data_IF_800991689954
#
_entry.id   IF_800991689954
#
_cell.length_a   1.000
_cell.length_b   1.000
_cell.length_c   1.000
_cell.angle_alpha   90.00
_cell.angle_beta   90.00
_cell.angle_gamma   90.00
#
_symmetry.space_group_name_H-M   'P 1'
#
loop_
_entity.id
_entity.type
_entity.pdbx_description
1 polymer ?
#
# COMPACT_ATOMS: atom_id res chain seq x y z
N UNK A 1 -15.54 -73.36 27.18
CA UNK A 1 -14.67 -73.03 26.33
C UNK A 1 -15.36 -71.94 25.90
N UNK A 2 -14.34 -71.49 25.28
CA UNK A 2 -14.38 -69.61 24.57
C UNK A 2 -15.33 -68.90 24.00
N UNK A 3 -15.70 -68.21 23.77
CA UNK A 3 -16.23 -67.96 22.48
C UNK A 3 -16.08 -65.86 22.75
N UNK A 4 -15.14 -65.43 22.14
CA UNK A 4 -14.60 -63.93 22.05
C UNK A 4 -16.03 -63.42 21.27
N UNK A 5 -16.67 -62.35 21.52
CA UNK A 5 -17.38 -61.18 20.72
C UNK A 5 -16.28 -60.26 20.16
N UNK A 6 -16.05 -60.21 18.90
CA UNK A 6 -15.15 -59.08 18.28
C UNK A 6 -16.27 -57.43 18.64
N UNK A 7 -15.66 -56.51 19.25
CA UNK A 7 -15.89 -55.32 19.17
C UNK A 7 -15.58 -54.57 18.07
N UNK A 8 -16.39 -54.79 17.28
CA UNK A 8 -15.93 -53.52 15.45
C UNK A 8 -16.10 -52.45 16.21
N UNK A 9 -14.74 -51.66 16.15
CA UNK A 9 -14.75 -50.10 16.05
C UNK A 9 -14.87 -49.13 15.21
N UNK A 10 -16.33 -48.72 14.88
CA UNK A 10 -16.47 -48.01 13.94
C UNK A 10 -15.83 -46.82 13.79
N UNK A 11 -15.00 -46.23 13.34
CA UNK A 11 -13.95 -45.15 13.33
C UNK A 11 -14.39 -44.16 12.62
N UNK A 12 -15.57 -43.03 12.71
CA UNK A 12 -16.06 -42.24 12.04
C UNK A 12 -15.67 -40.84 11.90
N UNK A 13 -14.66 -41.05 10.47
CA UNK A 13 -13.51 -39.80 10.25
C UNK A 13 -14.53 -39.40 9.65
N UNK A 14 -14.55 -37.96 10.93
CA UNK A 14 -15.38 -36.59 10.57
C UNK A 14 -13.73 -35.51 9.15
N UNK A 15 -14.65 -35.77 8.06
CA UNK A 15 -13.54 -35.29 7.35
C UNK A 15 -14.03 -33.59 7.30
N UNK A 16 -13.06 -33.16 8.13
CA UNK A 16 -12.79 -31.32 8.37
C UNK A 16 -12.38 -30.58 6.76
N UNK A 17 -13.30 -30.33 6.20
CA UNK A 17 -13.64 -29.60 5.00
C UNK A 17 -12.82 -28.48 5.58
N UNK A 18 -11.66 -27.87 5.07
CA UNK A 18 -10.96 -26.62 5.56
C UNK A 18 -11.23 -25.96 4.50
N UNK A 19 -12.13 -25.19 4.75
CA UNK A 19 -12.40 -24.20 3.49
C UNK A 19 -11.49 -23.44 3.81
N UNK A 20 -10.19 -23.31 2.80
CA UNK A 20 -9.05 -22.32 2.30
C UNK A 20 -10.34 -21.43 1.20
N UNK A 21 -10.20 -20.63 2.31
CA UNK A 21 -10.48 -18.85 1.90
C UNK A 21 -9.17 -18.54 1.23
N UNK A 22 -9.14 -18.75 -0.16
CA UNK A 22 -8.59 -17.92 -0.93
C UNK A 22 -8.00 -16.56 -0.64
N UNK A 23 -6.91 -15.96 -1.00
CA UNK A 23 -6.93 -14.52 -0.76
C UNK A 23 -7.77 -13.82 -1.27
N UNK A 24 -8.48 -13.21 -0.54
CA UNK A 24 -9.47 -12.45 -0.40
C UNK A 24 -9.10 -10.86 -1.88
N UNK A 25 -9.65 -10.79 -2.78
CA UNK A 25 -9.31 -9.77 -3.68
C UNK A 25 -8.75 -8.49 -2.77
N UNK A 26 -7.32 -8.25 -2.96
CA UNK A 26 -6.98 -7.32 -2.78
C UNK A 26 -7.85 -6.07 -3.44
N UNK A 27 -8.33 -4.96 -2.17
CA UNK A 27 -8.83 -4.19 -2.81
C UNK A 27 -8.25 -2.90 -3.79
N UNK A 28 -8.35 -3.16 -4.79
CA UNK A 28 -7.38 -2.09 -5.71
C UNK A 28 -7.48 -0.46 -5.14
N UNK A 29 -6.19 -0.37 -4.61
CA UNK A 29 -5.91 1.12 -4.26
C UNK A 29 -5.64 2.07 -5.09
N UNK A 30 -6.48 3.36 -5.23
CA UNK A 30 -5.94 4.57 -5.79
C UNK A 30 -6.32 5.61 -5.52
N UNK A 31 -6.12 7.01 -5.42
CA UNK A 31 -5.52 8.20 -4.86
C UNK A 31 -7.22 8.50 -4.58
N UNK A 32 -7.78 8.37 -5.73
CA UNK A 32 -9.40 8.87 -5.78
C UNK A 32 -10.18 8.03 -4.41
N UNK A 33 -9.86 7.06 -4.06
CA UNK A 33 -10.25 6.28 -3.28
C UNK A 33 -10.14 6.95 -1.96
N UNK A 34 -9.31 7.38 -1.51
CA UNK A 34 -9.16 7.77 0.23
C UNK A 34 -10.22 8.83 0.68
N UNK A 35 -11.09 9.74 -0.33
CA UNK A 35 -11.60 10.59 0.35
C UNK A 35 -13.23 9.79 0.60
N UNK A 36 -13.44 8.45 0.20
CA UNK A 36 -14.39 7.81 0.25
C UNK A 36 -14.40 6.57 1.40
N UNK A 37 -12.86 6.73 1.89
CA UNK A 37 -12.84 5.90 3.22
C UNK A 37 -12.25 7.00 4.41
N UNK A 38 -13.44 6.32 5.80
CA UNK A 38 -12.81 7.33 6.44
C UNK A 38 -11.56 7.40 7.31
N UNK A 39 -11.24 5.98 7.60
CA UNK A 39 -9.85 5.88 7.98
C UNK A 39 -8.67 6.21 6.97
N UNK A 40 -9.10 6.32 5.20
CA UNK A 40 -7.68 6.56 4.86
C UNK A 40 -7.85 7.96 4.57
N UNK A 41 -9.35 8.73 4.80
CA UNK A 41 -8.94 10.46 5.38
C UNK A 41 -8.43 10.97 6.24
N UNK A 42 -9.09 9.87 7.36
CA UNK A 42 -7.34 10.57 8.49
C UNK A 42 -6.51 10.83 8.77
N UNK A 43 -5.69 8.98 7.68
CA UNK A 43 -4.52 9.11 7.61
C UNK A 43 -3.81 10.05 6.70
N UNK A 44 -4.43 10.59 5.84
CA UNK A 44 -4.13 11.42 4.54
C UNK A 44 -4.30 12.90 5.17
N UNK A 45 -4.79 13.28 6.21
CA UNK A 45 -5.29 14.34 6.74
C UNK A 45 -3.62 14.50 7.59
N UNK A 46 -3.47 13.48 8.43
CA UNK A 46 -2.37 13.45 9.53
C UNK A 46 -0.75 13.43 8.87
N UNK A 47 -0.96 12.70 7.41
CA UNK A 47 0.13 12.42 6.49
C UNK A 47 0.60 14.00 6.33
N UNK A 48 -0.41 15.02 5.37
CA UNK A 48 -0.28 16.09 4.80
C UNK A 48 0.04 17.37 6.73
N UNK A 49 -0.68 16.80 7.45
CA UNK A 49 -0.02 17.84 8.76
C UNK A 49 1.30 18.47 8.45
N UNK A 50 1.24 20.10 8.77
CA UNK A 50 2.33 20.41 8.85
C UNK A 50 3.31 21.19 7.23
N UNK A 51 2.36 20.53 6.19
CA UNK A 51 3.28 20.67 5.01
C UNK A 51 1.69 21.28 3.77
N UNK A 52 2.00 22.06 2.61
CA UNK A 52 1.20 22.21 1.87
C UNK A 52 1.01 21.18 0.76
N UNK A 53 0.00 20.30 0.79
CA UNK A 53 -0.09 19.34 -0.18
C UNK A 53 -1.32 20.06 -1.10
N UNK A 54 -1.24 20.10 -2.69
CA UNK A 54 -1.59 20.38 -2.98
C UNK A 54 -3.05 19.89 -3.81
N UNK A 55 -4.01 20.72 -3.45
CA UNK A 55 -5.46 19.98 -3.76
C UNK A 55 -6.03 19.14 -4.78
N UNK A 56 -5.05 19.17 -6.11
CA UNK A 56 -5.50 18.43 -7.49
C UNK A 56 -4.72 16.05 -6.56
N UNK A 57 -4.10 16.55 -5.31
CA UNK A 57 -3.49 15.43 -5.18
C UNK A 57 -4.85 13.97 -4.92
N UNK A 58 -5.68 14.33 -4.86
CA UNK A 58 -6.92 13.15 -4.59
C UNK A 58 -7.84 13.34 -5.40
N UNK A 59 -7.96 13.90 -6.35
CA UNK A 59 -8.66 14.28 -7.94
C UNK A 59 -7.46 14.34 -9.17
N UNK A 60 -6.27 13.66 -9.26
CA UNK A 60 -5.18 14.07 -9.80
C UNK A 60 -5.02 12.87 -10.69
N UNK A 61 -4.50 13.09 -12.10
CA UNK A 61 -3.99 11.83 -12.97
C UNK A 61 -3.42 10.78 -11.93
N UNK A 62 -3.86 9.69 -12.39
CA UNK A 62 -3.79 8.74 -11.37
C UNK A 62 -3.42 7.15 -12.04
N UNK A 63 -2.81 6.22 -11.21
CA UNK A 63 -2.85 4.62 -11.64
C UNK A 63 -3.33 3.74 -10.45
N UNK A 64 -3.66 2.54 -10.94
CA UNK A 64 -4.01 2.10 -10.01
C UNK A 64 -2.82 1.41 -9.05
N UNK A 65 -3.07 1.57 -7.70
CA UNK A 65 -1.77 1.49 -6.66
C UNK A 65 -1.70 -0.10 -6.27
N UNK A 66 -0.25 -0.75 -5.97
CA UNK A 66 0.70 -1.54 -6.03
C UNK A 66 0.56 -2.56 -4.82
N UNK A 67 0.26 -3.31 -4.91
CA UNK A 67 0.39 -3.76 -3.33
C UNK A 67 1.90 -3.99 -3.19
N UNK A 68 2.22 -3.85 -1.78
CA UNK A 68 3.51 -4.64 -1.66
C UNK A 68 3.86 -4.80 0.00
N UNK A 69 4.78 -5.70 0.04
CA UNK A 69 5.13 -5.48 1.68
C UNK A 69 6.08 -4.72 2.64
N UNK A 70 5.97 -4.37 3.65
CA UNK A 70 6.50 -3.19 4.56
C UNK A 70 6.25 -3.77 5.96
N UNK A 71 6.77 -3.77 6.78
CA UNK A 71 7.01 -3.84 8.04
C UNK A 71 6.55 -5.88 7.56
N UNK A 72 6.78 -6.43 7.15
CA UNK A 72 6.14 -8.00 7.43
C UNK A 72 4.42 -7.88 6.93
N UNK A 73 3.95 -7.21 6.11
CA UNK A 73 2.84 -7.45 6.08
C UNK A 73 2.40 -6.23 4.59
N UNK A 74 1.10 -6.61 4.22
CA UNK A 74 0.94 -6.34 2.53
C UNK A 74 0.43 -4.19 3.29
N UNK A 75 1.28 -3.11 2.02
CA UNK A 75 0.43 -2.04 1.89
C UNK A 75 0.21 -1.93 0.70
N UNK A 76 -0.64 -0.44 0.49
CA UNK A 76 -1.24 -0.19 -1.01
C UNK A 76 0.06 1.24 -1.30
N UNK A 77 0.37 0.77 -2.08
CA UNK A 77 1.32 2.08 -2.71
C UNK A 77 0.92 2.53 -4.06
N UNK A 78 0.25 4.10 -3.92
CA UNK A 78 -0.54 4.71 -4.84
C UNK A 78 -0.02 5.95 -5.37
N UNK A 79 0.09 6.16 -7.09
CA UNK A 79 0.97 7.53 -7.49
C UNK A 79 -0.44 8.21 -8.16
N UNK A 80 -0.16 9.67 -7.98
CA UNK A 80 -0.98 10.56 -8.58
C UNK A 80 -0.27 11.97 -9.17
N UNK A 81 -0.20 12.58 -10.20
CA UNK A 81 0.30 13.62 -10.33
C UNK A 81 -0.65 14.40 -10.95
N UNK A 82 -0.39 15.93 -11.37
CA UNK A 82 -1.21 17.29 -11.83
C UNK A 82 -1.51 17.00 -13.10
N UNK A 83 -2.99 16.79 -13.11
CA UNK A 83 -3.12 16.92 -14.61
C UNK A 83 -3.19 18.02 -15.17
N UNK A 84 -2.63 17.59 -17.18
CA UNK A 84 -1.71 18.50 -17.71
C UNK A 84 -0.21 18.39 -17.06
N UNK A 85 0.02 18.52 -16.30
CA UNK A 85 1.30 18.30 -15.87
C UNK A 85 2.27 17.53 -15.19
N UNK A 86 1.80 16.03 -15.63
CA UNK A 86 2.02 14.75 -15.04
C UNK A 86 3.73 14.82 -14.65
N UNK A 87 4.62 15.57 -15.65
CA UNK A 87 6.13 15.39 -15.35
C UNK A 87 6.68 16.40 -14.41
N UNK A 88 5.93 17.46 -13.93
CA UNK A 88 6.27 18.56 -13.54
C UNK A 88 6.27 18.49 -11.69
N UNK A 89 4.44 17.81 -11.52
CA UNK A 89 4.00 17.62 -10.33
C UNK A 89 3.75 16.25 -10.04
N UNK A 90 4.10 15.66 -9.20
CA UNK A 90 3.96 14.16 -8.97
C UNK A 90 4.09 13.63 -7.46
N UNK A 91 2.78 12.98 -7.09
CA UNK A 91 2.67 12.51 -5.24
C UNK A 91 3.07 10.70 -5.48
N UNK A 92 4.05 10.27 -4.94
CA UNK A 92 3.33 9.01 -4.35
C UNK A 92 3.13 8.41 -2.37
N UNK A 93 1.75 8.05 -2.53
CA UNK A 93 1.45 7.79 -1.22
C UNK A 93 1.25 6.18 -0.85
N UNK A 94 1.58 6.01 0.43
CA UNK A 94 2.11 4.71 0.75
C UNK A 94 1.15 4.32 2.14
N UNK A 95 -0.34 3.29 2.22
CA UNK A 95 -0.94 3.50 3.05
C UNK A 95 -1.38 2.03 3.64
N UNK A 96 -0.71 2.16 5.10
CA UNK A 96 -1.07 0.84 5.99
C UNK A 96 -2.06 1.13 6.51
N UNK A 97 -3.10 -0.05 5.97
CA UNK A 97 -4.45 -0.16 6.77
C UNK A 97 -4.29 -0.69 7.82
N UNK A 98 -3.42 -1.41 8.23
CA UNK A 98 -3.72 -1.88 9.77
C UNK A 98 -3.31 -0.98 10.93
N UNK A 99 -2.16 0.02 10.68
CA UNK A 99 -2.16 0.89 11.53
C UNK A 99 -2.45 2.16 11.09
N UNK A 100 -3.06 2.12 10.24
CA UNK A 100 -4.10 3.62 9.88
C UNK A 100 -3.11 4.42 9.10
N UNK A 101 -2.42 4.16 9.04
CA UNK A 101 -1.13 5.38 8.61
C UNK A 101 -0.66 5.28 7.14
N UNK A 102 -0.47 7.02 6.81
CA UNK A 102 0.24 7.31 5.42
C UNK A 102 1.26 7.86 5.58
N UNK A 103 2.53 7.57 4.71
CA UNK A 103 3.58 8.23 4.23
C UNK A 103 3.55 8.87 2.84
N UNK A 104 4.36 9.67 2.63
CA UNK A 104 3.99 10.28 1.14
C UNK A 104 5.48 11.01 1.00
N UNK A 105 5.39 11.06 -0.57
CA UNK A 105 6.84 11.69 -1.04
C UNK A 105 5.62 13.11 -2.17
N UNK A 106 6.23 14.33 -2.09
CA UNK A 106 5.77 15.27 -3.29
C UNK A 106 6.78 15.59 -3.86
N UNK A 107 7.08 15.07 -5.28
CA UNK A 107 7.65 16.04 -6.22
C UNK A 107 7.25 16.84 -6.91
N UNK A 108 8.17 17.81 -7.06
CA UNK A 108 8.06 19.09 -7.94
C UNK A 108 9.67 19.56 -8.62
N UNK A 109 9.16 19.26 -9.91
CA UNK A 109 10.33 19.11 -10.85
C UNK A 109 10.72 20.68 -10.95
N UNK A 110 12.29 21.14 -10.98
CA UNK A 110 12.36 22.39 -11.28
C UNK A 110 12.25 22.69 -12.78
N UNK A 111 11.89 24.11 -13.03
CA UNK A 111 11.64 24.64 -14.28
C UNK A 111 12.73 24.60 -15.33
N UNK A 112 13.90 24.37 -14.87
CA UNK A 112 15.22 24.50 -16.07
C UNK A 112 16.61 23.77 -15.53
N UNK A 113 16.88 23.27 -14.43
CA UNK A 113 17.84 22.80 -14.39
C UNK A 113 17.84 21.19 -14.03
N UNK A 114 16.73 20.83 -14.25
CA UNK A 114 16.42 19.37 -13.87
C UNK A 114 16.50 19.07 -12.78
N UNK A 115 16.79 19.90 -11.65
CA UNK A 115 16.36 19.62 -10.34
C UNK A 115 15.27 18.78 -9.98
N UNK A 116 14.87 18.09 -8.70
CA UNK A 116 13.76 17.71 -8.27
C UNK A 116 13.49 18.16 -6.86
N UNK A 117 12.80 18.53 -6.17
CA UNK A 117 12.43 19.16 -5.10
C UNK A 117 11.50 17.70 -4.50
N UNK A 118 11.86 16.81 -3.34
CA UNK A 118 10.85 16.32 -2.23
C UNK A 118 10.63 16.86 -1.18
N UNK A 119 9.53 16.75 -1.34
CA UNK A 119 8.74 16.76 0.10
C UNK A 119 7.94 15.57 0.75
N UNK A 120 9.09 14.98 1.67
CA UNK A 120 8.77 14.07 2.51
C UNK A 120 7.65 14.13 3.81
N UNK A 121 6.34 13.46 3.72
CA UNK A 121 4.98 13.66 4.34
C UNK A 121 5.03 12.47 5.26
N UNK A 122 5.07 12.70 6.94
CA UNK A 122 4.92 11.94 7.98
C UNK A 122 6.01 10.84 8.17
N UNK A 123 7.36 10.80 7.58
CA UNK A 123 8.44 10.25 7.89
C UNK A 123 8.88 10.61 9.27
N UNK A 124 9.06 9.90 9.95
CA UNK A 124 9.51 9.98 11.30
C UNK A 124 10.33 9.46 12.58
N UNK A 125 11.04 8.72 11.21
CA UNK A 125 12.36 7.87 11.98
C UNK A 125 12.50 6.76 12.00
N UNK A 126 11.42 5.74 11.44
CA UNK A 126 11.05 4.53 12.06
C UNK A 126 11.50 3.87 10.87
N UNK A 127 11.08 2.79 10.22
CA UNK A 127 11.85 1.72 9.02
C UNK A 127 10.82 2.48 7.61
N UNK A 128 9.74 3.71 7.83
CA UNK A 128 9.66 4.12 6.73
C UNK A 128 10.52 5.25 6.45
N UNK A 129 11.80 5.41 6.95
CA UNK A 129 12.44 6.73 6.50
C UNK A 129 13.53 5.93 5.68
N UNK A 130 13.70 4.61 5.41
CA UNK A 130 14.83 4.13 4.65
C UNK A 130 13.91 3.47 3.29
N UNK A 131 13.32 2.11 3.76
CA UNK A 131 12.89 1.41 2.81
C UNK A 131 11.68 1.88 2.55
N UNK A 132 10.80 2.88 3.48
CA UNK A 132 9.54 3.71 3.51
C UNK A 132 9.57 4.71 1.95
N UNK A 133 10.78 5.23 2.27
CA UNK A 133 11.68 6.21 1.13
C UNK A 133 11.80 5.33 -0.01
N UNK A 134 12.35 4.16 0.13
CA UNK A 134 13.08 3.81 -1.31
C UNK A 134 11.63 3.03 -2.15
N UNK A 135 10.65 2.85 -1.46
CA UNK A 135 9.29 2.39 -2.12
C UNK A 135 8.67 3.31 -2.61
N UNK A 136 8.12 4.62 -1.87
CA UNK A 136 7.61 5.90 -2.43
C UNK A 136 8.19 6.87 -3.77
N UNK A 137 9.99 6.79 -3.56
CA UNK A 137 10.83 6.99 -4.31
C UNK A 137 10.66 6.25 -5.96
N UNK A 138 10.55 4.95 -5.29
CA UNK A 138 10.26 4.50 -6.95
C UNK A 138 8.62 3.91 -7.35
N UNK A 139 8.06 4.80 -6.48
CA UNK A 139 6.84 4.49 -7.17
C UNK A 139 6.75 5.76 -8.14
N UNK A 140 7.07 6.87 -7.47
CA UNK A 140 7.26 8.60 -8.24
C UNK A 140 7.92 7.89 -9.94
N UNK A 141 9.13 7.06 -9.81
CA UNK A 141 9.96 7.17 -11.28
C UNK A 141 9.48 5.76 -11.71
N UNK A 142 8.21 5.70 -11.23
CA UNK A 142 7.98 4.27 -12.25
C UNK A 142 8.24 2.76 -11.89
N UNK A 143 9.35 2.95 -11.19
CA UNK A 143 10.32 1.77 -11.13
C UNK A 143 9.50 0.29 -10.31
N UNK A 144 8.46 1.03 -9.35
CA UNK A 144 7.94 0.20 -8.46
C UNK A 144 6.91 -0.68 -9.66
N UNK A 145 5.86 0.09 -10.54
CA UNK A 145 5.39 -0.46 -11.80
C UNK A 145 5.52 -1.34 -12.24
N UNK A 146 7.11 -1.11 -13.25
CA UNK A 146 7.56 -1.86 -13.72
C UNK A 146 8.02 -3.47 -12.89
N UNK A 147 8.12 -3.38 -11.82
CA UNK A 147 9.07 -4.19 -10.99
C UNK A 147 8.55 -4.59 -9.71
N UNK A 148 6.84 -4.96 -9.81
CA UNK A 148 6.22 -4.69 -8.47
C UNK A 148 6.90 -5.70 -7.56
N UNK A 149 7.18 -6.99 -8.33
CA UNK A 149 8.16 -7.93 -6.97
C UNK A 149 9.09 -7.10 -5.86
N UNK A 150 9.99 -6.49 -6.55
CA UNK A 150 11.33 -5.99 -6.47
C UNK A 150 11.17 -5.14 -5.53
N UNK A 151 10.48 -4.79 -4.75
CA UNK A 151 10.22 -3.52 -3.59
C UNK A 151 9.35 -3.92 -2.32
N UNK A 152 9.15 -5.83 -1.90
CA UNK A 152 9.17 -5.99 -0.79
C UNK A 152 9.79 -6.12 -0.02
N UNK A 153 10.24 -5.65 1.47
CA UNK A 153 10.89 -5.16 2.51
C UNK A 153 9.93 -5.87 3.56
N UNK A 154 10.42 -7.14 3.74
CA UNK A 154 9.66 -8.16 5.42
C UNK A 154 10.47 -7.51 6.32
#
# INVERSE_FOLDING_TARGET
MKFRIPLAAVALILAQAASAAGPAPTKAWAMSAIPGDRAASDAFAAMKKGHTVPAWVTSGTESPGTTVVFGGHDVYVMTACKPHNCGSERIAVLYDPQKKVMYGVLSVAGPKDGTEKLTWLNIGGGSESIDGRTILYAALTGSLENHPDAFNYK
#
